data_IF_224017261423
#
_entry.id   IF_224017261423
#
_cell.length_a   1.000
_cell.length_b   1.000
_cell.length_c   1.000
_cell.angle_alpha   90.00
_cell.angle_beta   90.00
_cell.angle_gamma   90.00
#
_symmetry.space_group_name_H-M   'P 1'
#
loop_
_entity.id
_entity.type
_entity.pdbx_description
1 polymer ?
#
# COMPACT_ATOMS: atom_id res chain seq x y z
N UNK A 1 -2.35 -17.36 -41.13
CA UNK A 1 -3.15 -15.89 -40.76
C UNK A 1 -3.41 -16.38 -39.09
N UNK A 2 -2.99 -15.30 -38.68
CA UNK A 2 -2.36 -16.01 -37.11
C UNK A 2 -4.23 -16.02 -36.31
N UNK A 3 -4.50 -16.86 -35.94
CA UNK A 3 -6.17 -17.04 -34.60
C UNK A 3 -5.68 -16.85 -33.57
N UNK A 4 -5.34 -15.40 -32.87
CA UNK A 4 -5.67 -14.66 -31.65
C UNK A 4 -6.79 -15.55 -31.09
N UNK A 5 -6.34 -16.14 -29.59
CA UNK A 5 -7.35 -16.41 -29.21
C UNK A 5 -6.80 -15.76 -27.94
N UNK A 6 -8.24 -15.01 -27.88
CA UNK A 6 -8.41 -14.21 -26.64
C UNK A 6 -9.15 -15.05 -25.54
N UNK A 7 -8.71 -15.01 -24.70
CA UNK A 7 -9.31 -15.71 -23.24
C UNK A 7 -10.02 -13.89 -22.60
N UNK A 8 -10.97 -13.63 -22.92
CA UNK A 8 -11.70 -12.73 -22.05
C UNK A 8 -12.18 -13.27 -20.91
N UNK A 9 -12.19 -13.20 -19.59
CA UNK A 9 -12.77 -13.78 -18.59
C UNK A 9 -13.85 -12.77 -18.26
N UNK A 10 -15.31 -12.93 -17.88
CA UNK A 10 -15.81 -12.21 -17.81
C UNK A 10 -15.51 -10.91 -16.53
N UNK A 11 -15.00 -11.31 -15.62
CA UNK A 11 -14.36 -10.61 -14.55
C UNK A 11 -13.65 -9.81 -15.34
N UNK A 12 -12.90 -9.70 -16.24
CA UNK A 12 -11.79 -8.61 -16.73
C UNK A 12 -12.85 -7.48 -17.35
N UNK A 13 -13.90 -7.95 -17.82
CA UNK A 13 -15.12 -7.11 -18.78
C UNK A 13 -15.82 -6.54 -17.80
N UNK A 14 -16.48 -7.08 -16.39
CA UNK A 14 -16.83 -6.12 -15.12
C UNK A 14 -15.97 -5.31 -14.69
N UNK A 15 -14.43 -5.88 -14.74
CA UNK A 15 -13.61 -4.75 -14.28
C UNK A 15 -13.64 -3.07 -15.11
N UNK A 16 -13.56 -3.63 -16.38
CA UNK A 16 -13.12 -2.80 -17.11
C UNK A 16 -15.04 -1.49 -17.30
N UNK A 17 -15.79 -2.29 -17.45
CA UNK A 17 -16.90 -1.50 -16.86
C UNK A 17 -17.19 -0.68 -15.90
N UNK A 18 -16.96 -1.64 -15.07
CA UNK A 18 -17.11 -0.63 -13.56
C UNK A 18 -16.18 0.80 -13.47
N UNK A 19 -14.92 0.41 -13.73
CA UNK A 19 -13.86 1.68 -14.19
C UNK A 19 -14.51 2.84 -14.78
N UNK A 20 -14.88 2.31 -15.95
CA UNK A 20 -16.17 3.45 -17.06
C UNK A 20 -17.24 4.08 -16.41
N UNK A 21 -17.73 3.31 -15.76
CA UNK A 21 -18.92 3.77 -14.64
C UNK A 21 -18.62 4.43 -13.57
N UNK A 22 -16.92 4.86 -13.35
CA UNK A 22 -16.74 5.06 -11.84
C UNK A 22 -17.89 4.61 -10.23
N UNK A 23 -17.71 3.30 -10.64
CA UNK A 23 -17.90 2.51 -9.19
C UNK A 23 -17.21 1.34 -8.85
N UNK A 24 -15.82 1.82 -9.81
CA UNK A 24 -14.74 1.52 -9.01
C UNK A 24 -14.44 2.75 -7.90
N UNK A 25 -14.95 2.83 -6.49
CA UNK A 25 -14.29 3.29 -5.60
C UNK A 25 -13.28 2.47 -5.68
N UNK A 26 -11.86 3.09 -5.60
CA UNK A 26 -10.19 2.87 -5.15
C UNK A 26 -10.51 2.45 -3.88
N UNK A 27 -11.24 1.29 -3.19
CA UNK A 27 -10.70 0.81 -2.35
C UNK A 27 -9.50 0.03 -2.18
N UNK A 28 -8.85 1.36 -1.13
CA UNK A 28 -7.86 1.09 -0.01
C UNK A 28 -7.20 -0.13 0.02
N UNK A 29 -6.81 -0.76 -1.16
CA UNK A 29 -5.16 -1.63 -1.39
C UNK A 29 -4.37 -1.15 -0.33
N UNK A 30 -4.44 0.44 0.17
CA UNK A 30 -2.78 1.24 0.22
C UNK A 30 -3.13 0.96 1.86
N UNK A 31 -4.12 0.78 2.53
CA UNK A 31 -4.49 0.58 4.03
C UNK A 31 -3.39 -0.85 4.69
N UNK A 32 -3.40 -1.85 3.39
CA UNK A 32 -3.06 -3.36 4.01
C UNK A 32 -1.50 -3.45 3.95
N UNK A 33 -0.74 -2.17 3.87
CA UNK A 33 0.53 -2.25 3.50
C UNK A 33 1.14 -1.95 5.02
N UNK A 34 2.12 -3.35 5.54
CA UNK A 34 3.23 -3.06 6.90
C UNK A 34 4.16 -2.13 6.18
N UNK A 35 3.87 -1.06 6.26
CA UNK A 35 5.01 0.22 5.50
C UNK A 35 6.08 0.35 6.67
N UNK A 36 7.32 0.54 6.77
CA UNK A 36 8.28 0.58 6.83
C UNK A 36 8.58 2.24 7.71
N UNK A 37 8.54 1.93 8.72
CA UNK A 37 8.41 3.68 9.20
C UNK A 37 9.80 4.82 9.43
N UNK A 38 10.32 5.87 8.90
CA UNK A 38 11.45 6.45 8.96
C UNK A 38 11.74 7.31 10.13
N UNK A 39 12.15 6.66 10.90
CA UNK A 39 13.04 7.70 11.94
C UNK A 39 13.09 9.83 12.13
N UNK A 40 12.46 10.09 12.42
CA UNK A 40 12.46 11.88 11.85
C UNK A 40 13.55 12.45 12.52
N UNK A 41 14.45 11.96 13.11
CA UNK A 41 15.52 12.27 13.79
C UNK A 41 16.81 11.71 12.74
N UNK A 42 16.96 10.42 12.55
CA UNK A 42 18.14 9.90 11.91
C UNK A 42 17.85 9.68 10.75
N UNK A 43 16.75 9.73 10.05
CA UNK A 43 15.95 9.05 8.85
C UNK A 43 16.57 7.51 8.46
N UNK A 44 16.87 6.88 9.91
CA UNK A 44 17.14 5.38 9.39
C UNK A 44 15.79 4.88 9.45
N UNK A 45 15.04 3.38 8.61
CA UNK A 45 13.87 3.10 8.61
C UNK A 45 13.68 1.96 9.49
N UNK A 46 12.98 2.06 10.05
CA UNK A 46 12.60 1.14 11.43
C UNK A 46 11.14 0.00 10.70
N UNK A 47 11.02 -1.35 11.37
CA UNK A 47 9.94 -2.00 11.12
C UNK A 47 8.80 -1.41 12.00
N UNK A 48 7.80 -1.48 11.31
CA UNK A 48 6.70 -1.04 11.57
C UNK A 48 6.37 -1.14 13.22
N UNK A 49 6.71 -2.82 13.47
CA UNK A 49 6.34 -2.64 14.85
C UNK A 49 7.33 -2.49 16.01
N UNK A 50 8.07 -1.70 15.52
CA UNK A 50 9.54 -1.04 16.30
C UNK A 50 8.85 0.13 16.84
N UNK A 51 8.97 0.35 18.39
CA UNK A 51 9.08 1.32 19.33
C UNK A 51 9.74 2.45 19.27
N UNK A 52 11.02 1.91 18.87
CA UNK A 52 12.10 2.80 19.22
C UNK A 52 12.89 3.00 17.66
N UNK A 53 14.03 3.87 17.49
CA UNK A 53 14.77 4.01 16.54
C UNK A 53 16.01 3.34 17.14
N UNK A 54 16.31 2.16 16.46
CA UNK A 54 17.49 0.72 15.74
C UNK A 54 18.86 1.40 15.97
N UNK A 55 18.87 3.18 15.56
CA UNK A 55 19.89 3.41 15.26
C UNK A 55 20.02 4.72 16.28
N UNK A 56 19.45 5.45 17.14
CA UNK A 56 19.32 6.86 17.81
C UNK A 56 18.77 6.63 18.94
N UNK A 57 18.31 5.43 18.91
CA UNK A 57 17.20 5.29 20.56
C UNK A 57 16.14 6.25 20.61
N UNK A 58 15.63 6.91 19.70
CA UNK A 58 14.34 7.95 19.51
C UNK A 58 13.23 7.07 19.77
N UNK A 59 12.04 7.35 20.57
CA UNK A 59 10.84 6.74 20.22
C UNK A 59 9.90 7.05 19.20
N UNK A 60 9.59 6.12 18.29
CA UNK A 60 8.55 6.11 16.88
C UNK A 60 7.45 6.59 17.23
N UNK A 61 6.71 6.39 18.07
CA UNK A 61 5.35 7.12 18.04
C UNK A 61 5.68 8.52 18.23
N UNK A 62 4.80 8.90 17.51
CA UNK A 62 4.52 10.26 17.68
C UNK A 62 3.58 10.91 19.18
N UNK A 63 3.19 10.27 19.69
CA UNK A 63 2.08 10.34 20.85
C UNK A 63 3.11 10.21 22.36
N UNK A 64 3.89 9.21 22.18
CA UNK A 64 4.88 9.01 23.25
C UNK A 64 6.32 9.65 23.08
N UNK A 65 6.00 10.89 22.29
CA UNK A 65 7.35 11.38 22.07
C UNK A 65 6.84 13.23 22.85
N UNK A 66 5.59 13.32 23.34
CA UNK A 66 5.12 14.73 23.59
C UNK A 66 4.93 14.26 24.92
#
# INVERSE_FOLDING_TARGET
>A
MSRTYVHLSGRDIDKAINKIYGLEEEEDEKERTIQPQKCPRCGYINAPTDRYCGRCALILDEKERL
#
